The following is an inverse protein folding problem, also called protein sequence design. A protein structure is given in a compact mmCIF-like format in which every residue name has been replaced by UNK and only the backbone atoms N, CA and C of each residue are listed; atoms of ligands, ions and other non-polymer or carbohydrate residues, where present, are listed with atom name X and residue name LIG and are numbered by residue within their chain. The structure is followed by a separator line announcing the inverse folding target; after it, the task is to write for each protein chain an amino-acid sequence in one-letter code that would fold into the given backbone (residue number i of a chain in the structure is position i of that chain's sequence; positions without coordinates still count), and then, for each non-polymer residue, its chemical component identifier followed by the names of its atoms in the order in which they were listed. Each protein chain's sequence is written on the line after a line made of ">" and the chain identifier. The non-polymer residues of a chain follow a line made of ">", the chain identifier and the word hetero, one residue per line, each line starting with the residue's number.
data_IF_278885513800
#
_entry.id   IF_278885513800
#
_cell.length_a   1.000
_cell.length_b   1.000
_cell.length_c   1.000
_cell.angle_alpha   90.00
_cell.angle_beta   90.00
_cell.angle_gamma   90.00
#
_symmetry.space_group_name_H-M   'P 1'
#
loop_
_entity.id
_entity.type
_entity.pdbx_description
1 polymer ?
#
# COMPACT_ATOMS: atom_id res chain seq x y z
N UNK A 1 24.02 10.72 0.99
CA UNK A 1 24.82 11.20 2.00
C UNK A 1 26.43 10.20 2.17
N UNK A 2 27.50 10.86 1.85
CA UNK A 2 28.58 10.06 1.91
C UNK A 2 28.99 8.82 2.54
N UNK A 3 28.81 9.38 3.79
CA UNK A 3 28.83 8.25 5.14
C UNK A 3 27.43 6.95 4.70
N UNK A 4 26.41 7.26 4.12
CA UNK A 4 25.43 6.27 3.81
C UNK A 4 26.17 5.35 3.27
N UNK A 5 27.04 6.01 1.85
CA UNK A 5 27.63 4.67 0.96
C UNK A 5 29.26 4.37 1.72
N UNK A 6 29.59 4.72 2.53
CA UNK A 6 30.65 3.99 2.29
C UNK A 6 30.02 2.84 3.45
N UNK A 7 28.88 2.75 4.33
CA UNK A 7 28.39 1.67 5.54
C UNK A 7 27.37 0.80 4.22
N UNK A 8 27.17 1.30 3.23
CA UNK A 8 26.57 0.09 2.03
C UNK A 8 27.46 -0.52 1.74
N UNK A 9 28.54 0.60 0.92
CA UNK A 9 29.74 -0.57 -0.23
C UNK A 9 30.60 -1.44 0.97
N UNK A 10 30.79 -1.57 2.63
CA UNK A 10 31.27 -2.70 3.58
C UNK A 10 30.67 -3.51 3.66
N UNK A 11 28.77 -2.92 4.01
CA UNK A 11 28.01 -4.10 3.91
C UNK A 11 27.93 -5.45 2.84
N UNK A 12 27.79 -4.20 1.62
CA UNK A 12 27.56 -4.90 0.20
C UNK A 12 29.16 -6.01 -0.43
N UNK A 13 30.63 -5.99 0.00
CA UNK A 13 30.99 -6.81 0.12
C UNK A 13 30.96 -8.17 0.76
N UNK A 14 30.80 -7.94 1.99
CA UNK A 14 30.57 -9.12 2.80
C UNK A 14 29.24 -10.03 2.18
N UNK A 15 27.91 -9.51 1.43
CA UNK A 15 26.75 -10.18 1.50
C UNK A 15 26.90 -10.87 -0.24
N UNK A 16 25.93 -12.01 -0.08
CA UNK A 16 25.74 -12.18 -1.37
C UNK A 16 24.68 -11.69 -2.28
N UNK A 17 23.95 -11.29 -1.08
CA UNK A 17 22.84 -10.33 -1.01
C UNK A 17 22.64 -9.12 -0.62
N UNK A 18 22.23 -7.82 -1.50
CA UNK A 18 22.07 -6.42 -0.88
C UNK A 18 20.56 -6.11 -0.62
N UNK A 19 20.37 -6.28 1.09
CA UNK A 19 19.65 -5.73 1.80
C UNK A 19 19.13 -4.26 1.88
N UNK A 20 18.16 -3.53 0.84
CA UNK A 20 18.34 -2.22 1.58
C UNK A 20 16.30 -1.72 2.39
N UNK A 21 16.54 -1.05 3.26
CA UNK A 21 15.31 -0.90 3.73
C UNK A 21 14.81 0.56 3.34
N UNK A 22 13.84 0.77 3.02
CA UNK A 22 13.11 2.00 2.30
C UNK A 22 14.03 2.43 1.50
N UNK A 23 15.30 1.78 0.70
CA UNK A 23 15.77 2.91 -0.23
C UNK A 23 16.01 2.03 -1.74
N UNK A 24 14.56 2.22 -1.97
CA UNK A 24 14.12 1.61 -3.46
C UNK A 24 14.79 2.41 -4.42
N UNK A 25 15.33 3.64 -4.38
CA UNK A 25 15.65 4.29 -5.35
C UNK A 25 17.24 4.12 -5.71
N UNK A 26 18.21 3.53 -4.77
CA UNK A 26 19.41 2.49 -5.33
C UNK A 26 19.58 1.18 -5.65
N UNK A 27 18.00 0.69 -5.74
CA UNK A 27 18.32 -1.26 -6.08
C UNK A 27 19.29 -1.15 -7.65
N UNK A 28 18.92 -0.03 -8.74
CA UNK A 28 19.70 0.05 -9.94
C UNK A 28 21.27 -0.06 -9.54
N UNK A 29 21.00 1.78 -8.69
CA UNK A 29 22.62 1.61 -8.31
C UNK A 29 23.58 0.56 -7.90
N UNK A 30 22.80 0.32 -7.24
CA UNK A 30 23.74 -1.09 -6.76
C UNK A 30 23.92 -2.36 -7.40
N UNK A 31 23.00 -2.26 -8.30
CA UNK A 31 23.55 -3.10 -9.41
C UNK A 31 24.53 -2.86 -10.76
N UNK A 32 24.68 -1.71 -10.28
CA UNK A 32 25.87 -1.38 -11.34
C UNK A 32 26.96 -1.24 -10.64
N UNK A 33 27.14 -0.79 -9.41
CA UNK A 33 28.09 -0.41 -8.41
C UNK A 33 28.88 -2.68 -8.02
N UNK A 34 27.67 -3.37 -7.93
CA UNK A 34 28.11 -4.78 -7.87
C UNK A 34 27.65 -5.77 -8.56
N UNK A 35 27.76 -5.26 -9.90
CA UNK A 35 27.32 -6.66 -11.07
C UNK A 35 27.14 -7.64 -10.56
N UNK A 36 27.74 -8.75 -9.72
CA UNK A 36 27.47 -10.24 -9.28
C UNK A 36 26.33 -10.28 -8.08
N UNK A 37 25.84 -9.39 -7.45
CA UNK A 37 25.15 -9.61 -6.43
C UNK A 37 23.31 -9.00 -6.81
N UNK A 38 22.64 -9.73 -5.84
CA UNK A 38 20.87 -9.66 -6.10
C UNK A 38 20.93 -8.24 -5.19
N UNK A 39 19.46 -7.92 -5.46
CA UNK A 39 18.70 -6.45 -4.71
C UNK A 39 17.80 -6.91 -3.90
N UNK A 40 17.52 -6.85 -2.83
CA UNK A 40 16.18 -7.23 -1.96
C UNK A 40 15.73 -6.03 -1.07
N UNK A 41 14.47 -5.83 -1.29
CA UNK A 41 13.91 -4.81 0.00
C UNK A 41 13.80 -5.29 1.05
N UNK A 42 14.41 -5.47 2.08
CA UNK A 42 14.86 -5.78 3.41
C UNK A 42 13.27 -5.44 4.37
N UNK A 43 13.23 -4.08 4.19
CA UNK A 43 12.00 -2.96 4.19
C UNK A 43 11.28 -2.30 3.28
N UNK A 44 10.29 -2.41 3.23
CA UNK A 44 9.71 -1.44 2.25
C UNK A 44 8.55 -0.69 2.48
N UNK A 45 8.22 0.09 2.16
CA UNK A 45 6.73 1.43 2.51
C UNK A 45 5.78 0.61 1.59
N UNK A 46 4.50 0.32 2.56
CA UNK A 46 3.34 -0.48 2.14
C UNK A 46 3.01 0.39 1.35
N UNK A 47 2.98 2.05 0.82
CA UNK A 47 2.65 2.55 -0.43
C UNK A 47 3.04 2.44 -1.34
N UNK A 48 4.49 1.89 -1.52
CA UNK A 48 5.43 1.47 -3.16
C UNK A 48 5.03 0.29 -3.42
N UNK A 49 4.12 -0.50 -3.20
CA UNK A 49 3.98 -1.84 -3.65
C UNK A 49 4.25 -1.65 -5.36
N UNK A 50 3.18 -1.26 -5.91
CA UNK A 50 3.66 -0.95 -7.26
C UNK A 50 4.57 -0.76 -7.94
N UNK A 51 5.28 0.34 -7.46
CA UNK A 51 6.69 0.50 -7.59
C UNK A 51 7.74 -0.40 -7.43
N UNK A 52 7.48 -1.21 -6.63
CA UNK A 52 8.47 -2.56 -6.41
C UNK A 52 8.58 -3.16 -6.64
N UNK A 53 7.15 -3.90 -7.62
CA UNK A 53 7.14 -4.91 -8.08
C UNK A 53 7.40 -4.60 -9.42
N UNK A 54 7.61 -3.47 -9.97
CA UNK A 54 7.74 -3.30 -11.68
C UNK A 54 9.27 -3.25 -11.35
N UNK A 55 9.91 -3.20 -10.40
CA UNK A 55 11.51 -3.15 -10.39
C UNK A 55 11.96 -4.98 -10.31
N UNK A 56 11.31 -5.43 -9.73
CA UNK A 56 11.25 -6.99 -9.56
C UNK A 56 11.44 -7.40 -11.08
N UNK A 57 9.63 -7.24 -12.00
CA UNK A 57 9.45 -7.69 -13.40
C UNK A 57 10.45 -7.35 -14.45
N UNK A 58 11.00 -6.13 -14.16
CA UNK A 58 11.88 -5.25 -14.73
C UNK A 58 13.31 -5.55 -14.94
N UNK A 59 13.74 -6.01 -13.70
CA UNK A 59 14.91 -5.95 -12.96
C UNK A 59 15.34 -7.71 -12.48
N UNK A 60 15.95 -8.52 -13.57
CA UNK A 60 16.18 -9.80 -12.77
C UNK A 60 17.52 -10.01 -11.35
N UNK A 61 18.15 -8.74 -11.28
CA UNK A 61 19.17 -8.74 -9.91
C UNK A 61 17.71 -8.10 -8.62
N UNK A 62 16.29 -7.85 -9.15
CA UNK A 62 16.04 -7.00 -7.66
C UNK A 62 15.31 -8.56 -7.74
N UNK A 63 14.65 -9.35 -6.22
CA UNK A 63 14.26 -10.45 -6.08
C UNK A 63 13.33 -10.79 -5.42
N UNK A 64 12.98 -9.30 -4.84
CA UNK A 64 11.40 -9.13 -4.19
C UNK A 64 11.93 -8.09 -2.98
N UNK A 65 10.83 -8.22 -2.28
CA UNK A 65 10.72 -6.94 -0.93
C UNK A 65 9.79 -7.76 0.10
N UNK A 66 10.07 -7.29 1.23
CA UNK A 66 9.58 -7.13 2.54
C UNK A 66 8.76 -6.49 2.86
N UNK A 67 7.70 -6.02 2.88
CA UNK A 67 6.75 -4.66 3.29
C UNK A 67 6.75 -4.71 5.48
N UNK A 68 7.09 -3.80 5.23
CA UNK A 68 6.91 -3.16 6.72
C UNK A 68 5.28 -2.61 6.97
N UNK A 69 4.18 -3.52 7.34
CA UNK A 69 4.72 -4.85 7.93
C UNK A 69 3.42 -5.47 7.64
N UNK A 70 4.05 -6.50 7.37
CA UNK A 70 2.34 -7.97 6.16
C UNK A 70 1.63 -8.39 7.73
N UNK A 71 2.13 -7.91 9.08
CA UNK A 71 0.68 -7.96 10.09
C UNK A 71 0.86 -6.52 10.82
N UNK A 72 -0.21 -6.30 11.06
CA UNK A 72 -0.51 -5.54 12.41
C UNK A 72 0.10 -5.77 14.00
N UNK A 73 0.67 -4.96 14.61
CA UNK A 73 1.38 -5.70 15.66
C UNK A 73 1.51 -4.57 16.65
N UNK A 74 1.63 -4.72 18.21
CA UNK A 74 1.57 -4.26 19.32
C UNK A 74 3.09 -3.44 19.96
N UNK A 75 3.19 -2.25 19.69
CA UNK A 75 4.39 -1.83 19.56
C UNK A 75 4.95 -0.56 19.75
N UNK A 76 4.93 -0.20 18.61
CA UNK A 76 5.28 1.07 17.85
C UNK A 76 4.24 1.91 17.83
N UNK A 77 3.53 2.29 18.60
CA UNK A 77 1.95 2.77 18.83
C UNK A 77 2.19 4.28 17.78
N UNK A 78 0.84 3.96 16.76
CA UNK A 78 0.49 5.07 15.90
C UNK A 78 1.04 4.91 14.35
N UNK A 79 2.03 4.13 14.36
CA UNK A 79 2.83 4.06 13.01
C UNK A 79 1.31 3.77 11.78
N UNK A 80 0.82 4.48 11.19
CA UNK A 80 -0.10 3.98 9.88
C UNK A 80 -1.50 4.38 10.74
N UNK A 81 -1.49 4.69 11.50
CA UNK A 81 -3.38 5.26 12.29
C UNK A 81 -3.33 6.15 11.52
N UNK A 82 -4.51 6.27 10.84
CA UNK A 82 -4.71 7.43 10.25
C UNK A 82 -5.83 8.72 11.21
N UNK A 83 -4.96 9.68 11.10
CA UNK A 83 -5.42 11.33 11.52
C UNK A 83 -6.02 12.17 11.31
N UNK A 84 -6.87 12.51 11.69
CA UNK A 84 -8.03 13.45 10.83
C UNK A 84 -8.21 14.97 11.54
N UNK A 85 -7.09 15.09 12.54
CA UNK A 85 -6.97 16.21 13.37
C UNK A 85 -6.12 17.07 12.75
N UNK A 86 -5.32 16.95 11.99
CA UNK A 86 -4.37 18.19 11.48
C UNK A 86 -2.84 17.54 12.23
N UNK A 87 -2.48 16.44 12.95
CA UNK A 87 -1.59 15.95 13.71
C UNK A 87 -0.79 15.19 12.68
N UNK A 88 0.16 15.27 12.86
CA UNK A 88 1.48 13.94 11.69
C UNK A 88 2.02 13.46 12.84
N UNK A 89 1.33 12.40 13.64
CA UNK A 89 2.05 11.46 14.39
C UNK A 89 2.90 10.30 13.90
N UNK A 90 4.35 10.31 14.02
CA UNK A 90 4.81 8.90 14.38
C UNK A 90 4.76 8.37 15.94
N UNK A 91 4.31 8.92 16.75
CA UNK A 91 4.87 8.79 18.16
C UNK A 91 2.86 8.77 18.34
N UNK A 92 2.42 7.74 18.72
CA UNK A 92 0.80 8.05 19.62
C UNK A 92 0.87 8.23 21.01
N UNK A 93 0.07 8.99 21.40
CA UNK A 93 -0.24 8.76 22.64
C UNK A 93 -1.30 7.51 23.23
N UNK A 94 -1.70 7.21 24.32
CA UNK A 94 -2.01 6.34 25.02
C UNK A 94 -3.70 7.14 24.50
N UNK A 95 -4.64 6.22 24.22
CA UNK A 95 -5.00 4.71 24.14
C UNK A 95 -4.30 3.76 22.96
N UNK A 96 -3.52 4.80 21.77
CA UNK A 96 -3.05 3.84 20.57
C UNK A 96 -1.73 3.20 21.19
N UNK A 97 -1.99 1.76 20.79
CA UNK A 97 -0.89 1.01 21.22
C UNK A 97 -0.23 -0.16 20.15
N UNK A 98 -0.77 0.14 18.90
CA UNK A 98 -0.52 -0.81 17.61
C UNK A 98 0.32 0.32 16.35
N UNK A 99 1.05 -0.55 15.97
CA UNK A 99 1.49 -0.54 14.32
C UNK A 99 0.35 -0.57 13.41
N UNK A 100 -0.60 0.13 12.99
CA UNK A 100 -1.64 -0.22 11.69
C UNK A 100 -1.05 0.18 10.62
N UNK A 101 -0.24 -0.83 10.31
CA UNK A 101 -0.25 -1.02 8.82
C UNK A 101 0.52 -2.20 7.80
N UNK A 102 -0.18 -3.40 9.04
CA UNK A 102 -0.05 -4.74 7.86
C UNK A 102 -1.15 -4.74 7.34
N UNK A 103 -0.49 -5.70 5.76
CA UNK A 103 -1.66 -6.42 5.01
C UNK A 103 -3.15 -7.18 5.63
N UNK A 104 -2.19 -7.70 6.99
CA UNK A 104 -3.33 -8.09 7.71
C UNK A 104 -3.46 -7.78 9.53
N UNK A 105 -4.96 -7.50 9.75
CA UNK A 105 -4.75 -7.18 11.23
C UNK A 105 -4.43 -7.94 12.44
N UNK A 106 -4.91 -7.43 13.57
CA UNK A 106 -4.09 -8.01 14.85
C UNK A 106 -5.24 -9.51 14.89
N UNK A 107 -6.49 -9.29 14.30
CA UNK A 107 -7.14 -10.46 14.61
C UNK A 107 -7.21 -11.44 12.78
N UNK A 108 -6.26 -11.38 12.19
CA UNK A 108 -6.16 -12.11 11.37
C UNK A 108 -6.73 -11.82 9.61
N UNK A 109 -7.75 -10.54 10.38
CA UNK A 109 -8.30 -10.34 9.22
C UNK A 109 -7.75 -9.78 7.62
N UNK A 110 -7.58 -9.51 6.55
CA UNK A 110 -7.43 -9.29 5.90
C UNK A 110 -7.58 -7.62 5.28
N UNK A 111 -6.87 -6.86 4.99
CA UNK A 111 -7.09 -5.31 4.76
C UNK A 111 -7.52 -5.15 3.51
N UNK A 112 -7.76 -4.22 2.97
CA UNK A 112 -7.57 -4.02 1.48
C UNK A 112 -6.46 -3.69 0.48
N UNK A 113 -5.27 -3.49 1.23
CA UNK A 113 -4.42 -3.17 0.57
C UNK A 113 -3.50 -4.75 0.47
N UNK A 114 -4.01 -5.65 1.05
CA UNK A 114 -3.31 -7.29 0.99
C UNK A 114 -4.08 -7.78 -0.25
N UNK A 115 -5.66 -7.13 -0.79
CA UNK A 115 -6.34 -7.54 -1.98
C UNK A 115 -5.19 -6.74 -3.38
N UNK A 116 -5.16 -5.68 -2.83
CA UNK A 116 -4.28 -4.74 -3.98
C UNK A 116 -2.86 -5.27 -4.21
N UNK A 117 -2.00 -5.83 -3.23
CA UNK A 117 -1.47 -6.36 -3.16
C UNK A 117 -0.60 -7.56 -4.31
N UNK A 118 -2.10 -8.61 -3.97
CA UNK A 118 -2.18 -9.70 -4.81
C UNK A 118 -2.57 -9.65 -6.31
N UNK A 119 -3.45 -8.65 -6.37
CA UNK A 119 -3.62 -8.12 -8.00
C UNK A 119 -2.15 -7.31 -8.38
N UNK A 120 -1.65 -6.55 -8.03
CA UNK A 120 -0.19 -5.72 -8.69
C UNK A 120 0.68 -7.28 -9.03
N UNK A 121 0.76 -8.15 -7.81
CA UNK A 121 1.31 -9.35 -7.96
C UNK A 121 0.93 -10.01 -9.30
N UNK A 122 -0.22 -10.15 -9.58
CA UNK A 122 -0.60 -11.07 -10.65
C UNK A 122 -1.40 -12.48 -10.05
N UNK A 123 -1.47 -12.37 -8.82
CA UNK A 123 -1.99 -13.63 -7.92
C UNK A 123 -3.33 -13.98 -8.28
N UNK A 124 -3.80 -13.06 -8.60
CA UNK A 124 -5.67 -12.76 -8.92
C UNK A 124 -5.62 -11.91 -10.23
N UNK A 125 -6.95 -12.70 -10.76
CA UNK A 125 -7.73 -11.63 -12.01
C UNK A 125 -8.49 -10.89 -11.31
N UNK A 126 -9.25 -11.36 -9.83
CA UNK A 126 -10.69 -11.10 -9.47
C UNK A 126 -10.44 -9.66 -8.89
N UNK A 127 -11.28 -8.68 -9.46
CA UNK A 127 -11.54 -7.32 -8.97
C UNK A 127 -11.45 -7.09 -7.38
N UNK A 128 -11.36 -6.41 -6.69
CA UNK A 128 -11.61 -5.83 -5.37
C UNK A 128 -12.03 -4.60 -4.80
N UNK A 129 -13.58 -4.33 -4.45
CA UNK A 129 -13.88 -3.25 -3.84
C UNK A 129 -13.80 -3.18 -2.16
N UNK A 130 -13.15 -1.74 -2.37
CA UNK A 130 -13.01 -1.23 -1.16
C UNK A 130 -13.51 0.02 -0.82
N UNK A 131 -14.20 0.70 0.09
CA UNK A 131 -15.01 2.25 0.44
C UNK A 131 -14.40 2.67 1.09
N UNK A 132 -13.92 4.28 0.93
CA UNK A 132 -13.73 5.10 2.08
C UNK A 132 -14.40 5.28 3.47
N UNK A 133 -13.92 5.64 4.29
CA UNK A 133 -14.79 5.73 5.28
C UNK A 133 -15.87 6.86 5.13
N UNK A 134 -17.02 6.41 5.37
CA UNK A 134 -18.11 7.66 5.18
C UNK A 134 -18.24 8.50 6.37
N UNK A 135 -17.59 8.21 7.84
CA UNK A 135 -17.58 9.10 8.78
C UNK A 135 -16.44 9.97 8.34
N UNK A 136 -15.71 10.09 7.63
CA UNK A 136 -14.24 10.69 7.49
C UNK A 136 -14.63 11.44 5.92
N UNK A 137 -15.77 11.67 5.49
CA UNK A 137 -15.93 12.36 4.12
C UNK A 137 -15.86 13.56 4.29
N UNK A 138 -14.86 15.01 3.74
CA UNK A 138 -14.61 16.03 3.22
C UNK A 138 -13.49 16.18 4.25
N UNK A 139 -12.80 14.93 5.55
CA UNK A 139 -11.64 15.16 6.26
C UNK A 139 -10.23 14.85 5.50
N UNK A 140 -9.39 15.44 5.60
CA UNK A 140 -8.48 15.09 5.42
C UNK A 140 -7.22 14.39 6.33
N UNK A 141 -6.97 12.90 5.95
CA UNK A 141 -5.55 12.42 7.27
C UNK A 141 -4.85 13.07 6.72
N UNK A 142 -3.44 12.83 8.08
CA UNK A 142 -2.77 12.80 7.46
C UNK A 142 -2.17 11.89 6.90
N UNK A 143 -0.76 11.84 6.38
CA UNK A 143 -0.21 10.41 5.40
C UNK A 143 0.94 10.32 5.95
N UNK A 144 1.76 9.15 6.01
CA UNK A 144 3.23 8.99 6.27
C UNK A 144 3.11 7.85 5.21
N UNK A 145 4.94 7.87 4.80
CA UNK A 145 5.38 6.82 3.56
C UNK A 145 4.29 5.18 4.17
N UNK A 146 4.05 4.78 5.50
CA UNK A 146 3.79 3.49 5.82
C UNK A 146 1.92 3.35 5.27
N UNK A 147 1.58 4.85 4.92
CA UNK A 147 -0.17 4.99 4.88
C UNK A 147 -0.72 4.10 3.54
N UNK A 148 -1.02 3.17 3.11
CA UNK A 148 -1.86 3.29 1.75
C UNK A 148 -2.96 4.31 1.57
N UNK A 149 -4.71 3.60 2.14
CA UNK A 149 -5.95 4.39 1.80
C UNK A 149 -6.33 4.30 2.91
N UNK A 150 -7.25 4.58 3.70
CA UNK A 150 -8.63 4.57 4.66
C UNK A 150 -9.58 4.24 3.84
N UNK A 151 -9.77 3.01 3.55
CA UNK A 151 -10.87 2.39 3.11
C UNK A 151 -10.57 0.85 3.71
N UNK A 152 -12.08 0.67 3.70
CA UNK A 152 -12.63 -0.84 4.22
C UNK A 152 -13.61 -1.57 2.88
N UNK A 153 -13.65 -2.83 3.24
CA UNK A 153 -14.85 -3.81 2.35
C UNK A 153 -16.17 -3.65 2.93
N UNK A 154 -16.46 -2.84 3.20
CA UNK A 154 -17.95 -1.99 3.67
C UNK A 154 -19.04 -1.61 3.23
N UNK A 155 -20.08 -1.76 3.00
CA UNK A 155 -21.61 -1.25 2.38
C UNK A 155 -22.61 -0.92 3.53
N UNK A 156 -22.06 -0.92 5.04
CA UNK A 156 -22.93 -0.75 5.68
C UNK A 156 -22.74 0.71 6.54
N UNK A 157 -23.34 1.85 6.39
CA UNK A 157 -22.50 2.95 7.16
C UNK A 157 -24.21 3.46 7.68
N UNK A 158 -24.79 3.72 8.58
CA UNK A 158 -26.01 3.98 9.01
C UNK A 158 -25.84 5.10 9.49
N UNK A 159 -26.59 6.17 8.51
CA UNK A 159 -26.56 7.92 9.39
C UNK A 159 -25.51 8.34 8.28
N UNK A 160 -25.14 7.80 7.30
CA UNK A 160 -24.94 8.16 6.06
C UNK A 160 -25.66 8.42 4.69
N UNK A 161 -26.99 8.23 4.75
CA UNK A 161 -27.73 8.13 3.57
C UNK A 161 -28.00 9.30 2.88
N UNK A 162 -27.63 9.17 1.61
CA UNK A 162 -27.70 10.46 0.60
C UNK A 162 -26.54 10.80 0.49
N UNK A 163 -25.28 10.91 1.16
CA UNK A 163 -24.14 11.13 1.08
C UNK A 163 -23.24 10.34 -0.49
N UNK A 164 -22.36 10.95 -0.52
CA UNK A 164 -21.45 10.35 -1.96
C UNK A 164 -20.32 9.42 -1.40
N UNK A 165 -20.22 8.03 -1.50
CA UNK A 165 -19.30 7.16 -1.25
C UNK A 165 -18.12 7.50 -2.13
N UNK A 166 -16.96 7.29 -1.60
CA UNK A 166 -15.65 6.97 -2.19
C UNK A 166 -15.73 5.60 -2.47
N UNK A 167 -15.41 4.98 -3.77
CA UNK A 167 -15.37 3.53 -3.88
C UNK A 167 -14.17 3.13 -4.43
N UNK A 168 -12.94 2.38 -4.41
CA UNK A 168 -11.58 2.20 -5.06
C UNK A 168 -11.92 0.39 -5.41
N UNK A 169 -11.80 0.38 -6.68
CA UNK A 169 -12.25 -1.10 -7.11
C UNK A 169 -10.77 -1.15 -8.06
N UNK A 170 -10.29 -2.45 -7.30
CA UNK A 170 -8.80 -2.77 -7.48
C UNK A 170 -8.83 -3.55 -8.30
N UNK A 171 -7.81 -3.82 -9.71
CA UNK A 171 -8.11 -4.31 -10.18
C UNK A 171 -7.08 -4.65 -11.63
N UNK A 172 -6.40 -5.84 -12.21
CA UNK A 172 -5.79 -5.83 -13.23
C UNK A 172 -5.76 -6.01 -14.40
N UNK A 173 -7.20 -5.90 -14.51
CA UNK A 173 -8.20 -5.17 -16.03
C UNK A 173 -7.87 -3.97 -16.62
N UNK A 174 -7.80 -3.76 -17.72
CA UNK A 174 -7.56 -2.80 -18.30
C UNK A 174 -8.98 -1.65 -18.36
N UNK A 175 -10.65 -2.10 -17.78
CA UNK A 175 -11.32 -1.59 -18.02
C UNK A 175 -12.11 -2.15 -16.39
N UNK A 176 -12.90 -1.40 -15.75
CA UNK A 176 -13.48 -2.56 -15.07
C UNK A 176 -15.16 -1.51 -14.72
N UNK A 177 -16.60 -2.08 -15.02
CA UNK A 177 -17.67 -1.63 -14.84
C UNK A 177 -18.52 -1.84 -13.40
N UNK A 178 -18.89 -0.81 -12.42
CA UNK A 178 -19.03 -0.92 -11.38
C UNK A 178 -20.72 -0.88 -11.65
N UNK A 179 -21.37 -1.64 -10.42
CA UNK A 179 -23.18 -1.85 -10.66
C UNK A 179 -23.20 -1.32 -8.87
N UNK A 180 -24.43 -0.83 -9.30
CA UNK A 180 -24.91 -0.53 -8.05
C UNK A 180 -26.56 -1.14 -8.00
N UNK A 181 -27.19 -1.87 -6.90
CA UNK A 181 -28.44 -2.59 -7.53
C UNK A 181 -29.10 -3.34 -8.74
N UNK A 182 -28.32 -3.69 -9.67
CA UNK A 182 -27.87 -3.52 -11.12
C UNK A 182 -28.00 -2.89 -12.38
N UNK A 183 -27.41 -1.74 -11.40
CA UNK A 183 -27.67 0.02 -12.25
C UNK A 183 -25.91 -0.03 -12.36
N UNK A 184 -25.52 0.03 -14.04
CA UNK A 184 -24.27 0.72 -13.98
C UNK A 184 -23.90 1.85 -13.42
N UNK A 185 -22.70 2.05 -13.21
CA UNK A 185 -22.41 3.00 -12.51
C UNK A 185 -21.12 3.47 -14.03
N UNK A 186 -21.33 3.07 -14.65
CA UNK A 186 -20.35 3.39 -15.64
C UNK A 186 -19.18 2.30 -15.54
N UNK A 187 -18.14 2.30 -17.03
CA UNK A 187 -16.63 2.33 -16.69
C UNK A 187 -15.69 2.64 -16.80
N UNK A 188 -14.59 2.49 -16.33
CA UNK A 188 -13.14 3.51 -15.55
C UNK A 188 -12.33 2.57 -16.24
N UNK A 189 -10.97 2.94 -16.43
CA UNK A 189 -9.77 2.60 -16.50
C UNK A 189 -9.14 1.96 -15.48
N UNK A 190 -8.67 0.84 -15.50
CA UNK A 190 -7.96 0.16 -14.18
C UNK A 190 -6.58 -0.01 -14.48
N UNK A 191 -6.23 -1.35 -13.91
CA UNK A 191 -4.87 -1.99 -14.63
C UNK A 191 -3.77 -1.30 -14.15
N UNK A 192 -2.65 -1.75 -14.97
CA UNK A 192 -0.98 -0.97 -14.92
C UNK A 192 -1.03 0.41 -15.40
N UNK A 193 -1.56 0.89 -16.14
CA UNK A 193 -1.99 2.09 -16.83
C UNK A 193 -2.20 3.41 -16.18
N UNK A 194 -3.97 2.66 -14.75
CA UNK A 194 -4.04 3.72 -13.80
C UNK A 194 -3.80 2.85 -12.46
N UNK A 195 -2.70 2.61 -12.45
CA UNK A 195 -2.42 2.12 -10.80
C UNK A 195 -2.83 1.03 -10.39
N UNK A 196 -3.62 0.19 -11.45
CA UNK A 196 -4.51 -0.66 -10.57
C UNK A 196 -5.46 -0.44 -9.68
N UNK A 197 -6.08 0.88 -9.74
CA UNK A 197 -7.38 1.49 -9.60
C UNK A 197 -8.29 2.38 -10.18
N UNK A 198 -9.76 1.83 -10.15
CA UNK A 198 -10.42 2.71 -10.62
C UNK A 198 -11.23 3.45 -9.35
N UNK A 199 -11.95 4.71 -9.54
CA UNK A 199 -12.13 5.13 -8.58
C UNK A 199 -13.75 5.86 -9.04
N UNK A 200 -14.57 5.76 -8.22
CA UNK A 200 -16.53 5.78 -8.16
C UNK A 200 -16.52 7.08 -6.83
N UNK A 201 -17.36 7.76 -7.46
CA UNK A 201 -18.05 8.45 -6.48
C UNK A 201 -19.64 8.08 -6.80
N UNK A 202 -20.14 7.05 -5.66
CA UNK A 202 -21.52 6.63 -5.41
C UNK A 202 -22.37 6.76 -4.46
N UNK A 203 -23.57 7.23 -4.85
CA UNK A 203 -24.26 7.69 -4.25
C UNK A 203 -25.06 6.68 -3.02
N UNK A 204 -24.78 6.82 -1.75
CA UNK A 204 -24.84 6.03 -0.80
C UNK A 204 -26.59 6.09 -0.26
N UNK A 205 -27.12 5.07 -0.79
CA UNK A 205 -28.63 5.03 -0.25
C UNK A 205 -29.03 4.20 0.55
#
# INVERSE_FOLDING_TARGET
>A
HPLVSEALEESAQSCDIIGLNYLRGRYLLEHELHPGKTVLGTETYPADIEKLWELVEENSHVIGDFTWAGYDYIGEAGVGIFHYDGKENFTSVYPERLGYIGDIDLIGNRRPISYFREIVYGLTDRPYIAVGRMERIGQKASKTAWMFKDNISSWTWAGHENQIALVDVYSSGDEVELFLNGKSLGKREAGKKNHFTAEYEVPYK
#
